data_IF_663966474668
#
_entry.id   IF_663966474668
#
_cell.length_a   1.000
_cell.length_b   1.000
_cell.length_c   1.000
_cell.angle_alpha   90.00
_cell.angle_beta   90.00
_cell.angle_gamma   90.00
#
_symmetry.space_group_name_H-M   'P 1'
#
loop_
_entity.id
_entity.type
_entity.pdbx_description
1 polymer ?
#
# COMPACT_ATOMS: atom_id res chain seq x y z
N UNK A 1 -8.39 4.01 19.76
CA UNK A 1 -7.28 3.86 19.16
C UNK A 1 -6.56 4.28 18.28
N UNK A 2 -5.87 5.54 18.13
CA UNK A 2 -5.35 6.07 16.91
C UNK A 2 -3.98 5.51 16.09
N UNK A 3 -4.55 5.29 14.95
CA UNK A 3 -4.03 4.28 13.88
C UNK A 3 -2.71 4.49 13.46
N UNK A 4 -1.74 4.48 13.69
CA UNK A 4 -0.08 5.00 13.09
C UNK A 4 -0.15 4.93 11.28
N UNK A 5 -0.57 5.98 10.83
CA UNK A 5 -0.13 6.45 9.43
C UNK A 5 0.70 7.07 9.21
N UNK A 6 1.14 6.71 8.09
CA UNK A 6 2.73 7.79 7.81
C UNK A 6 2.57 7.59 6.18
N UNK A 7 3.20 8.38 5.83
CA UNK A 7 3.32 8.64 3.98
C UNK A 7 4.78 8.90 3.89
N UNK A 8 5.84 8.43 3.43
CA UNK A 8 6.96 8.86 3.05
C UNK A 8 7.08 8.37 1.70
N UNK A 9 7.48 9.71 0.91
CA UNK A 9 8.13 9.94 -0.22
C UNK A 9 9.75 9.75 -0.67
N UNK A 10 10.27 8.68 -1.33
CA UNK A 10 11.80 8.81 -1.24
C UNK A 10 12.31 9.21 -2.41
N UNK A 11 11.29 9.07 -3.40
CA UNK A 11 12.16 9.97 -4.84
C UNK A 11 11.21 10.59 -5.58
N UNK A 12 11.52 11.48 -6.76
CA UNK A 12 10.62 12.00 -7.58
C UNK A 12 11.31 11.83 -8.91
N UNK A 13 10.29 11.54 -10.03
CA UNK A 13 10.86 11.80 -11.24
C UNK A 13 9.45 12.92 -11.86
N UNK A 14 9.85 14.15 -12.47
CA UNK A 14 8.79 15.03 -12.71
C UNK A 14 7.54 14.70 -11.38
N UNK A 15 6.29 14.70 -12.31
CA UNK A 15 5.27 14.27 -11.32
C UNK A 15 5.32 12.97 -10.73
N UNK A 16 5.98 11.96 -10.71
CA UNK A 16 5.93 10.34 -10.38
C UNK A 16 6.58 10.53 -9.11
N UNK A 17 6.02 9.53 -8.28
CA UNK A 17 6.51 9.17 -7.09
C UNK A 17 6.65 7.88 -6.52
N UNK A 18 7.95 7.63 -6.15
CA UNK A 18 8.31 6.73 -5.46
C UNK A 18 8.18 6.71 -3.69
N UNK A 19 8.23 5.55 -3.08
CA UNK A 19 7.58 6.42 -1.34
C UNK A 19 7.32 4.85 -0.22
N UNK A 20 6.79 5.20 0.29
CA UNK A 20 5.96 3.98 1.15
C UNK A 20 4.99 4.43 1.93
N UNK A 21 3.55 3.46 2.48
CA UNK A 21 2.89 4.43 3.21
C UNK A 21 3.13 3.00 4.09
N UNK A 22 3.23 3.82 5.93
CA UNK A 22 3.71 2.84 7.08
C UNK A 22 2.04 2.24 7.47
N UNK A 23 1.65 1.35 7.79
CA UNK A 23 0.42 1.25 8.54
C UNK A 23 0.35 0.09 9.50
N UNK A 24 -0.04 0.03 10.74
CA UNK A 24 0.02 -0.84 11.59
C UNK A 24 -0.09 -2.41 11.50
N UNK A 25 -0.44 -2.52 10.30
CA UNK A 25 -0.27 -4.45 9.38
C UNK A 25 0.91 -4.53 8.62
N UNK A 26 2.04 -3.54 8.51
CA UNK A 26 3.38 -3.39 7.86
C UNK A 26 3.26 -2.15 6.44
N UNK A 27 3.84 -2.12 5.81
CA UNK A 27 4.78 -1.37 4.99
C UNK A 27 4.04 -1.52 3.49
N UNK A 28 3.59 -0.12 3.01
CA UNK A 28 3.33 -0.70 1.52
C UNK A 28 4.00 0.37 0.60
N UNK A 29 4.80 -0.53 0.07
CA UNK A 29 5.43 0.45 -1.33
C UNK A 29 4.50 0.93 -2.47
N UNK A 30 5.16 2.26 -2.77
CA UNK A 30 4.23 2.85 -3.52
C UNK A 30 5.32 3.34 -4.95
N UNK A 31 4.62 2.85 -6.07
CA UNK A 31 3.15 3.01 -6.75
C UNK A 31 3.16 1.62 -6.39
N UNK A 32 2.15 1.10 -5.69
CA UNK A 32 1.19 0.22 -5.71
C UNK A 32 -0.21 -0.13 -6.29
N UNK A 33 -0.46 -1.52 -6.83
CA UNK A 33 -1.24 -2.00 -7.61
C UNK A 33 -1.56 -2.80 -6.54
N UNK A 34 -3.28 -2.75 -6.36
CA UNK A 34 -3.80 -3.37 -4.85
C UNK A 34 -4.80 -4.39 -5.39
N UNK A 35 -4.36 -5.69 -5.48
CA UNK A 35 -5.68 -6.61 -5.83
C UNK A 35 -6.70 -6.31 -5.27
N UNK A 36 -8.61 -7.16 -5.69
CA UNK A 36 -9.18 -6.90 -5.42
C UNK A 36 -9.71 -7.93 -4.81
N UNK A 37 -10.27 -8.15 -3.64
CA UNK A 37 -10.57 -9.31 -2.31
C UNK A 37 -12.01 -9.01 -2.42
N UNK A 38 -13.35 -9.64 -3.32
CA UNK A 38 -14.42 -9.68 -3.20
C UNK A 38 -14.80 -10.76 -2.42
N UNK A 39 -15.83 -10.24 -1.27
CA UNK A 39 -16.52 -11.45 -0.17
C UNK A 39 -15.59 -12.05 0.31
N UNK A 40 -14.10 -11.80 0.70
CA UNK A 40 -13.36 -12.03 1.60
C UNK A 40 -11.75 -12.77 1.08
N UNK A 41 -12.25 -12.71 -0.14
CA UNK A 41 -11.24 -13.75 -0.95
C UNK A 41 -10.53 -12.68 -2.36
N UNK A 42 -9.33 -12.79 -2.81
CA UNK A 42 -9.31 -12.90 -4.04
C UNK A 42 -9.51 -14.06 -4.70
N UNK A 43 -10.44 -13.41 -5.87
CA UNK A 43 -10.67 -15.03 -6.63
C UNK A 43 -9.58 -15.69 -7.63
N UNK A 44 -9.99 -16.97 -6.66
CA UNK A 44 -9.04 -18.29 -7.20
C UNK A 44 -6.66 -18.02 -6.69
N UNK A 45 -7.60 -16.85 -5.59
CA UNK A 45 -5.96 -17.21 -5.08
C UNK A 45 -5.79 -17.81 -4.10
N UNK A 46 -4.91 -18.06 -2.96
CA UNK A 46 -4.74 -18.56 -1.60
C UNK A 46 -3.93 -16.78 -1.14
N UNK A 47 -4.27 -16.88 0.48
CA UNK A 47 -3.55 -15.60 0.57
C UNK A 47 -1.91 -16.01 1.02
#
# INVERSE_FOLDING_TARGET
MSAHFRFTIHARDGRARTGVIETPRGEIRTPAFMPVGTAGTVKAMLP
#
